data_IF_380883079194
#
_entry.id   IF_380883079194
#
_cell.length_a   1.000
_cell.length_b   1.000
_cell.length_c   1.000
_cell.angle_alpha   90.00
_cell.angle_beta   90.00
_cell.angle_gamma   90.00
#
_symmetry.space_group_name_H-M   'P 1'
#
loop_
_entity.id
_entity.type
_entity.pdbx_description
1 polymer ?
#
# COMPACT_ATOMS: atom_id res chain seq x y z
N UNK A 1 -6.45 13.22 3.48
CA UNK A 1 -7.28 11.92 3.03
C UNK A 1 -8.74 12.24 3.89
N UNK A 2 -9.41 13.24 3.42
CA UNK A 2 -11.06 13.68 3.51
C UNK A 2 -11.08 12.29 3.55
N UNK A 3 -11.24 11.84 2.35
CA UNK A 3 -12.14 10.92 1.70
C UNK A 3 -11.66 9.12 2.27
N UNK A 4 -10.45 9.19 2.34
CA UNK A 4 -10.59 7.71 3.28
C UNK A 4 -10.82 7.74 4.66
N UNK A 5 -10.89 8.84 5.16
CA UNK A 5 -11.47 8.63 6.41
C UNK A 5 -12.91 8.58 6.49
N UNK A 6 -13.90 9.18 6.05
CA UNK A 6 -15.32 8.87 5.65
C UNK A 6 -15.43 7.51 4.87
N UNK A 7 -15.13 7.34 3.76
CA UNK A 7 -15.16 5.94 3.49
C UNK A 7 -14.68 4.55 4.10
N UNK A 8 -13.75 5.12 4.71
CA UNK A 8 -12.77 3.68 5.25
C UNK A 8 -14.23 3.29 7.03
N UNK A 9 -14.64 4.39 7.18
CA UNK A 9 -15.27 3.95 8.30
C UNK A 9 -17.10 3.31 7.53
N UNK A 10 -17.31 3.83 6.66
CA UNK A 10 -18.46 3.00 5.75
C UNK A 10 -18.19 2.05 5.55
N UNK A 11 -17.30 1.99 5.04
CA UNK A 11 -16.87 0.75 4.20
C UNK A 11 -16.56 -0.66 5.48
N UNK A 12 -16.02 -0.20 6.63
CA UNK A 12 -15.84 -0.73 7.35
C UNK A 12 -17.22 -1.81 8.75
N UNK A 13 -18.43 -1.04 8.07
CA UNK A 13 -19.86 -1.64 8.83
C UNK A 13 -20.31 -2.35 7.74
N UNK A 14 -19.24 -3.03 6.75
CA UNK A 14 -19.89 -4.38 5.23
C UNK A 14 -19.12 -5.15 5.96
N UNK A 15 -20.07 -6.55 6.14
CA UNK A 15 -19.37 -7.64 6.45
C UNK A 15 -19.54 -8.42 5.38
N UNK A 16 -18.07 -9.18 5.31
CA UNK A 16 -17.61 -9.86 4.66
C UNK A 16 -16.45 -9.22 3.26
N UNK A 17 -16.50 -8.01 3.61
CA UNK A 17 -15.79 -6.75 2.87
C UNK A 17 -14.13 -7.07 2.98
N UNK A 18 -13.15 -7.52 1.77
CA UNK A 18 -11.76 -7.55 2.23
C UNK A 18 -11.34 -6.45 1.42
N UNK A 19 -10.00 -6.45 1.99
CA UNK A 19 -9.07 -4.99 0.82
C UNK A 19 -7.57 -5.29 0.79
N UNK A 20 -7.43 -5.37 -0.71
CA UNK A 20 -6.26 -5.23 -1.26
C UNK A 20 -5.62 -4.16 -1.30
N UNK A 21 -4.38 -4.14 -0.67
CA UNK A 21 -3.16 -3.45 -0.57
C UNK A 21 -2.44 -3.03 -2.51
N UNK A 22 -2.86 -3.98 -2.98
CA UNK A 22 -2.39 -3.53 -4.43
C UNK A 22 -1.69 -2.24 -5.16
N UNK A 23 -0.85 -1.77 -5.31
CA UNK A 23 -0.23 -0.39 -5.87
C UNK A 23 -0.02 0.33 -4.66
N UNK A 24 -0.52 0.36 -2.98
CA UNK A 24 -0.56 1.46 -2.12
C UNK A 24 1.01 1.00 -1.74
N UNK A 25 1.63 2.78 -1.38
CA UNK A 25 2.65 2.76 -1.07
C UNK A 25 2.57 3.72 0.78
N UNK A 26 1.55 4.26 0.69
CA UNK A 26 1.30 5.50 1.49
C UNK A 26 1.49 4.95 3.39
N UNK A 27 2.19 5.26 4.06
CA UNK A 27 2.23 4.91 5.13
C UNK A 27 0.85 5.47 6.46
N UNK A 28 0.35 6.57 6.00
CA UNK A 28 -0.57 6.92 6.54
C UNK A 28 -2.13 6.50 6.29
N UNK A 29 -2.28 6.14 4.50
CA UNK A 29 -3.19 4.94 4.00
C UNK A 29 -3.37 3.85 4.65
N UNK A 30 -2.11 3.21 5.08
CA UNK A 30 -2.18 2.09 5.93
C UNK A 30 -2.21 1.81 7.51
N UNK A 31 -2.06 3.40 8.21
CA UNK A 31 -1.83 3.30 9.91
C UNK A 31 -3.79 3.52 9.76
N UNK A 32 -4.32 4.40 8.81
CA UNK A 32 -5.66 4.82 9.06
C UNK A 32 -6.39 2.82 8.41
N UNK A 33 -6.03 2.80 7.78
CA UNK A 33 -6.80 1.52 7.19
C UNK A 33 -6.96 0.69 8.40
N UNK A 34 -5.37 0.31 9.00
CA UNK A 34 -5.34 -0.81 10.22
C UNK A 34 -6.33 -0.22 11.35
N UNK A 35 -6.72 1.13 11.77
CA UNK A 35 -7.31 1.72 12.69
C UNK A 35 -8.86 1.90 12.54
N UNK A 36 -8.99 1.49 11.48
CA UNK A 36 -10.27 1.76 11.06
C UNK A 36 -10.82 0.64 10.73
N UNK A 37 -10.36 -0.60 9.47
CA UNK A 37 -11.30 -1.66 9.37
C UNK A 37 -10.62 -2.91 9.83
N UNK A 38 -8.98 -2.84 10.61
CA UNK A 38 -8.29 -3.56 11.37
C UNK A 38 -7.97 -4.79 9.93
N UNK A 39 -6.73 -5.81 10.87
CA UNK A 39 -6.12 -5.68 10.51
C UNK A 39 -6.11 -7.79 9.39
N UNK A 40 -7.34 -8.05 10.03
CA UNK A 40 -8.14 -8.94 9.78
C UNK A 40 -8.77 -9.24 8.44
N UNK A 41 -9.15 -7.62 7.59
CA UNK A 41 -9.76 -8.04 6.56
C UNK A 41 -9.17 -7.13 5.24
N UNK A 42 -6.98 -6.97 5.80
CA UNK A 42 -6.55 -6.36 4.73
C UNK A 42 -5.50 -7.12 4.23
N UNK A 43 -5.28 -7.58 2.91
CA UNK A 43 -4.62 -8.34 2.26
C UNK A 43 -3.38 -7.71 1.45
N UNK A 44 -2.45 -8.28 1.17
CA UNK A 44 -1.30 -7.92 0.83
C UNK A 44 -1.19 -8.39 -0.45
N UNK A 45 -0.96 -7.37 -1.73
CA UNK A 45 -0.95 -7.55 -3.25
C UNK A 45 0.23 -6.33 -3.44
N UNK A 46 0.76 -7.02 -4.98
CA UNK A 46 2.36 -6.45 -5.17
C UNK A 46 1.94 -5.72 -6.68
N UNK A 47 0.65 -6.02 -7.18
CA UNK A 47 0.32 -6.02 -8.80
C UNK A 47 1.71 -6.22 -9.25
N UNK A 48 2.29 -7.28 -9.04
CA UNK A 48 3.67 -7.95 -10.49
C UNK A 48 2.63 -8.50 -11.84
N UNK A 49 3.53 -7.77 -12.81
CA UNK A 49 4.37 -7.27 -12.64
C UNK A 49 4.51 -5.26 -13.06
N UNK A 50 3.25 -5.01 -12.72
CA UNK A 50 3.20 -3.93 -13.47
C UNK A 50 3.45 -2.74 -12.24
N UNK A 51 3.01 -2.38 -10.90
CA UNK A 51 3.67 -1.54 -10.07
C UNK A 51 5.22 -2.37 -9.49
N UNK A 52 5.25 -3.36 -9.15
CA UNK A 52 6.30 -3.88 -8.85
C UNK A 52 7.89 -4.26 -9.21
N UNK A 53 7.71 -3.71 -10.73
CA UNK A 53 8.79 -4.04 -11.59
C UNK A 53 9.10 -2.25 -11.50
N UNK A 54 8.48 -1.27 -11.28
CA UNK A 54 8.72 0.22 -11.37
C UNK A 54 10.05 0.31 -10.91
N UNK A 55 10.51 1.45 -10.89
CA UNK A 55 11.55 2.01 -9.98
C UNK A 55 11.77 3.34 -9.62
N UNK A 56 11.51 3.50 -8.28
CA UNK A 56 11.60 5.13 -7.92
C UNK A 56 10.68 4.96 -6.17
N UNK A 57 9.94 5.96 -6.74
CA UNK A 57 8.57 6.20 -5.16
C UNK A 57 7.85 7.13 -5.40
N UNK A 58 6.86 7.35 -4.77
CA UNK A 58 5.75 8.13 -5.23
C UNK A 58 5.62 9.00 -3.95
N UNK A 59 5.44 10.49 -4.45
CA UNK A 59 4.97 11.42 -3.79
C UNK A 59 3.63 12.22 -3.56
N UNK A 60 3.27 12.41 -2.90
CA UNK A 60 1.55 12.74 -2.02
C UNK A 60 1.51 14.45 -1.69
N UNK A 61 0.67 14.40 -2.44
CA UNK A 61 0.67 16.20 -2.34
C UNK A 61 -1.37 15.99 -2.78
N UNK A 62 -1.81 16.89 -1.03
CA UNK A 62 -3.34 16.69 -0.80
C UNK A 62 -4.01 15.36 -1.19
N UNK A 63 -4.39 15.67 -2.36
CA UNK A 63 -5.54 14.32 -2.82
C UNK A 63 -5.12 13.57 -4.05
N UNK A 64 -3.85 14.05 -4.63
CA UNK A 64 -3.04 12.92 -5.58
C UNK A 64 -1.73 12.55 -5.02
N UNK A 65 -1.48 11.87 -5.85
CA UNK A 65 0.56 11.73 -6.00
C UNK A 65 0.86 11.50 -7.50
N UNK A 66 1.91 11.42 -7.04
CA UNK A 66 2.90 11.74 -8.48
C UNK A 66 3.95 10.40 -8.23
N UNK A 67 3.73 9.27 -9.37
CA UNK A 67 5.27 8.36 -9.14
C UNK A 67 6.32 9.13 -10.00
N UNK A 68 7.14 9.51 -9.20
CA UNK A 68 8.82 9.57 -9.49
C UNK A 68 9.77 8.44 -9.63
N UNK A 69 10.12 8.33 -11.18
CA UNK A 69 10.46 6.70 -11.71
C UNK A 69 11.49 6.96 -12.97
N UNK A 70 12.82 5.72 -12.76
CA UNK A 70 14.06 6.17 -13.69
C UNK A 70 13.06 5.52 -15.09
N UNK A 71 12.03 5.01 -15.29
CA UNK A 71 11.95 4.75 -16.15
C UNK A 71 11.41 5.70 -17.57
N UNK A 72 11.65 5.21 -18.96
CA UNK A 72 10.44 6.30 -19.73
C UNK A 72 9.24 6.18 -19.84
N UNK A 73 8.25 6.66 -18.96
CA UNK A 73 7.45 6.33 -19.13
C UNK A 73 6.59 7.48 -20.05
N UNK A 74 5.88 7.53 -20.47
CA UNK A 74 5.03 8.85 -21.13
C UNK A 74 4.70 9.78 -20.32
N UNK A 75 4.59 9.28 -18.88
CA UNK A 75 3.72 9.89 -17.92
C UNK A 75 4.57 10.73 -17.27
N UNK A 76 5.76 10.38 -17.18
CA UNK A 76 7.13 10.16 -16.07
C UNK A 76 7.30 12.15 -16.59
N UNK A 77 7.19 12.88 -16.93
CA UNK A 77 7.81 14.58 -17.35
C UNK A 77 8.24 15.15 -15.90
N UNK A 78 8.20 14.29 -14.52
CA UNK A 78 9.30 14.81 -13.58
C UNK A 78 10.23 13.74 -13.34
N UNK A 79 11.46 14.50 -14.30
CA UNK A 79 12.92 13.31 -14.02
C UNK A 79 13.91 14.14 -13.03
N UNK A 80 14.86 13.05 -12.08
CA UNK A 80 15.36 13.75 -11.47
C UNK A 80 16.91 13.27 -12.56
N UNK A 81 18.16 13.85 -12.06
CA UNK A 81 19.72 13.63 -12.44
C UNK A 81 19.71 12.20 -12.28
N UNK A 82 20.44 11.53 -13.49
CA UNK A 82 20.72 10.46 -13.53
C UNK A 82 21.11 9.68 -12.54
N UNK A 83 22.38 10.26 -11.80
CA UNK A 83 22.91 9.72 -10.66
C UNK A 83 21.88 9.35 -9.40
N UNK A 84 21.21 10.13 -9.33
CA UNK A 84 19.94 10.02 -8.02
C UNK A 84 18.63 8.73 -9.01
N UNK A 85 18.43 9.07 -9.95
CA UNK A 85 17.35 8.33 -10.78
C UNK A 85 18.61 6.51 -10.41
N UNK A 86 20.00 6.20 -10.16
CA UNK A 86 20.46 5.09 -10.94
C UNK A 86 20.14 4.49 -9.15
N UNK A 87 19.80 5.22 -7.63
CA UNK A 87 19.66 4.65 -6.75
C UNK A 87 18.19 4.18 -6.19
N UNK A 88 17.77 4.63 -7.10
CA UNK A 88 15.86 4.20 -7.15
C UNK A 88 16.16 2.75 -6.72
N UNK A 89 14.97 2.53 -5.56
CA UNK A 89 14.52 0.88 -5.52
C UNK A 89 13.72 0.37 -6.41
N UNK A 90 12.97 -0.48 -6.34
CA UNK A 90 11.47 -1.38 -7.02
C UNK A 90 10.36 -0.80 -5.76
N UNK A 91 9.34 0.10 -6.30
CA UNK A 91 8.59 0.15 -5.56
C UNK A 91 7.43 -0.77 -5.01
N UNK A 92 7.80 -1.79 -4.96
CA UNK A 92 7.55 -3.25 -3.97
C UNK A 92 8.28 -2.77 -2.71
N UNK A 93 9.33 -1.99 -2.69
CA UNK A 93 10.26 -1.87 -1.44
C UNK A 93 9.44 -0.68 -0.94
N UNK A 94 9.14 0.15 -1.56
CA UNK A 94 8.65 1.82 -1.07
C UNK A 94 7.11 1.09 -0.56
N UNK A 95 6.56 -0.23 -0.93
CA UNK A 95 5.37 -0.35 -0.79
C UNK A 95 5.57 -0.97 1.11
N UNK A 96 6.31 -2.27 1.10
CA UNK A 96 6.76 -2.67 1.84
C UNK A 96 7.18 -2.14 2.96
N UNK A 97 7.82 -0.92 2.76
CA UNK A 97 8.50 0.02 3.40
C UNK A 97 7.13 1.38 4.37
N UNK A 98 6.18 1.12 3.33
CA UNK A 98 4.84 1.80 3.65
C UNK A 98 4.35 1.42 4.68
N UNK A 99 3.63 -0.14 4.21
CA UNK A 99 2.96 -1.21 5.00
C UNK A 99 3.45 -1.34 6.43
N UNK A 100 5.22 -1.87 6.69
CA UNK A 100 5.68 -1.57 7.45
C UNK A 100 5.42 -0.40 8.88
N UNK A 101 5.96 0.84 8.52
CA UNK A 101 5.49 1.82 8.62
C UNK A 101 4.02 2.37 9.66
N UNK A 102 2.90 2.09 8.77
CA UNK A 102 1.32 1.93 9.12
C UNK A 102 1.33 0.55 10.02
N UNK A 103 1.78 -0.03 9.78
CA UNK A 103 1.67 -1.43 10.99
C UNK A 103 2.12 -0.60 12.44
N UNK A 104 3.67 -0.35 12.05
CA UNK A 104 4.23 0.41 13.38
C UNK A 104 3.31 1.00 13.82
N UNK A 105 3.00 1.92 13.28
CA UNK A 105 2.35 3.63 13.86
C UNK A 105 0.72 3.10 14.51
N UNK A 106 0.32 1.72 13.95
CA UNK A 106 -1.28 1.92 14.71
C UNK A 106 -0.93 0.34 15.45
N UNK A 107 0.11 0.01 15.89
CA UNK A 107 0.36 -0.87 16.74
C UNK A 107 0.40 -2.21 16.81
N UNK A 108 0.26 -2.85 15.38
CA UNK A 108 0.12 -4.10 14.47
C UNK A 108 1.00 -5.61 15.67
N UNK A 109 0.82 -6.27 15.52
CA UNK A 109 1.76 -7.28 16.37
C UNK A 109 2.01 -8.19 15.37
N UNK A 110 2.93 -9.05 15.11
CA UNK A 110 3.83 -10.01 13.98
C UNK A 110 2.20 -10.48 14.16
N UNK A 111 1.81 -11.03 14.75
CA UNK A 111 0.68 -12.32 14.25
C UNK A 111 -0.75 -11.61 13.51
N UNK A 112 -0.79 -10.19 13.47
CA UNK A 112 -1.55 -9.28 12.90
C UNK A 112 -0.73 -8.76 11.24
N UNK A 113 0.24 -9.19 11.28
CA UNK A 113 1.23 -8.97 9.71
C UNK A 113 1.28 -10.16 9.25
N UNK A 114 1.15 -11.69 10.28
CA UNK A 114 0.75 -12.89 9.39
C UNK A 114 -0.69 -12.98 8.79
N UNK A 115 -1.23 -12.16 9.32
CA UNK A 115 -2.64 -12.13 8.62
C UNK A 115 -3.01 -11.46 7.54
N UNK A 116 -2.76 -10.30 7.29
CA UNK A 116 -2.28 -9.50 6.72
C UNK A 116 -1.75 -10.07 5.28
N UNK A 117 -0.14 -10.47 5.10
CA UNK A 117 0.30 -11.21 4.33
C UNK A 117 0.06 -12.89 3.90
N UNK A 118 -0.68 -13.52 4.46
CA UNK A 118 -1.11 -15.06 3.93
C UNK A 118 -2.44 -15.38 5.05
N UNK A 119 -2.23 -15.34 5.97
CA UNK A 119 -4.12 -15.83 6.71
C UNK A 119 -5.17 -14.87 6.12
N UNK A 120 -5.49 -14.02 5.93
CA UNK A 120 -6.47 -14.03 5.57
C UNK A 120 -6.64 -14.09 3.78
N UNK A 121 -6.44 -14.17 3.08
CA UNK A 121 -5.92 -14.33 2.04
C UNK A 121 -6.89 -16.38 1.59
N UNK A 122 -5.94 -16.60 2.60
CA UNK A 122 -5.73 -18.08 2.87
C UNK A 122 -7.04 -19.11 3.43
N UNK A 123 -8.18 -17.96 4.44
CA UNK A 123 -9.63 -18.17 4.87
C UNK A 123 -10.70 -17.66 3.94
N UNK A 124 -10.03 -16.74 2.96
CA UNK A 124 -10.88 -16.66 1.82
C UNK A 124 -10.59 -17.71 0.58
N UNK A 125 -9.62 -18.07 0.71
CA UNK A 125 -9.38 -19.28 -0.80
C UNK A 125 -9.55 -20.22 -0.43
N UNK A 126 -9.84 -20.89 1.19
CA UNK A 126 -10.32 -21.87 1.67
C UNK A 126 -11.92 -22.64 1.99
N UNK A 127 -12.25 -21.69 1.61
CA UNK A 127 -13.91 -21.28 1.52
C UNK A 127 -14.46 -20.89 3.21
N UNK A 128 -14.12 -20.74 3.67
CA UNK A 128 -14.57 -19.77 5.52
C UNK A 128 -15.57 -20.90 5.94
#
# INVERSE_FOLDING_TARGET
FPFARDTFADLATIDGLLFDCCAVLNPDVFELAFRTIGPDRILWGTDFPVLSRMRGYRVWEGETYRNITSADYPWNTDRQPPEVEAKYTYFIYEALRGMRKGAERAGLTTADLEDVFFANAYRLLSGG
#
